data_IF_132961945702
#
_entry.id   IF_132961945702
#
_cell.length_a   1.000
_cell.length_b   1.000
_cell.length_c   1.000
_cell.angle_alpha   90.00
_cell.angle_beta   90.00
_cell.angle_gamma   90.00
#
_symmetry.space_group_name_H-M   'P 1'
#
loop_
_entity.id
_entity.type
_entity.pdbx_description
1 polymer ?
#
# COMPACT_ATOMS: atom_id res chain seq x y z
N UNK A 1 10.91 50.40 8.20
CA UNK A 1 11.60 50.42 7.08
C UNK A 1 12.24 49.02 7.65
N UNK A 2 11.69 47.83 7.75
CA UNK A 2 12.81 46.93 8.84
C UNK A 2 11.48 45.50 8.35
N UNK A 3 12.08 44.65 7.33
CA UNK A 3 11.37 43.32 7.02
C UNK A 3 10.79 42.60 7.87
N UNK A 4 9.62 42.07 7.86
CA UNK A 4 9.85 40.59 8.52
C UNK A 4 10.36 39.78 7.64
N UNK A 5 10.99 38.82 7.76
CA UNK A 5 11.14 37.73 7.33
C UNK A 5 10.82 36.87 7.23
N UNK A 6 9.39 36.50 6.62
CA UNK A 6 8.55 35.16 6.61
C UNK A 6 9.71 33.82 6.33
N UNK A 7 9.45 32.95 7.73
CA UNK A 7 9.84 31.92 7.46
C UNK A 7 9.01 31.13 6.77
N UNK A 8 9.28 30.93 5.57
CA UNK A 8 9.31 30.18 4.74
C UNK A 8 9.83 28.68 4.77
N UNK A 9 9.22 28.22 6.19
CA UNK A 9 9.56 26.51 6.40
C UNK A 9 8.62 26.27 5.53
N UNK A 10 8.68 25.45 4.49
CA UNK A 10 7.58 24.83 3.46
C UNK A 10 6.41 23.79 4.31
N UNK A 11 5.44 24.06 4.39
CA UNK A 11 4.77 23.74 4.77
C UNK A 11 4.29 22.00 4.18
N UNK A 12 4.46 21.40 5.08
CA UNK A 12 4.36 19.74 4.97
C UNK A 12 3.27 19.62 4.31
N UNK A 13 3.46 18.80 3.17
CA UNK A 13 2.19 18.51 2.57
C UNK A 13 1.85 16.98 3.70
N UNK A 14 1.11 17.17 4.66
CA UNK A 14 0.70 16.50 5.64
C UNK A 14 -0.15 15.30 5.13
N UNK A 15 -0.29 15.65 4.02
CA UNK A 15 -0.92 13.99 3.53
C UNK A 15 -0.14 12.76 3.62
N UNK A 16 -0.73 11.76 3.74
CA UNK A 16 -0.26 10.80 3.37
C UNK A 16 0.08 9.99 2.43
N UNK A 17 1.38 9.50 2.59
CA UNK A 17 2.59 9.21 1.08
C UNK A 17 1.22 7.38 0.83
N UNK A 18 1.40 6.94 -0.10
CA UNK A 18 0.95 5.38 -0.21
C UNK A 18 2.01 5.47 -1.62
N UNK A 19 2.64 4.03 -1.49
CA UNK A 19 3.37 3.57 -3.07
C UNK A 19 2.38 2.34 -3.28
N UNK A 20 2.03 2.38 -4.56
CA UNK A 20 1.02 1.43 -4.78
C UNK A 20 1.92 0.52 -6.05
N UNK A 21 1.42 -0.77 -5.62
CA UNK A 21 2.48 -1.95 -7.03
C UNK A 21 1.40 -1.48 -8.60
N UNK A 22 1.97 -0.84 -9.30
CA UNK A 22 1.55 -0.62 -10.92
C UNK A 22 0.91 -1.37 -11.64
N UNK A 23 1.05 -2.49 -11.31
CA UNK A 23 -0.04 -4.05 -11.30
C UNK A 23 -1.58 -3.46 -10.93
N UNK A 24 -1.69 -3.11 -10.03
CA UNK A 24 -2.92 -2.56 -9.15
C UNK A 24 -4.00 -1.09 -10.30
N UNK A 25 -2.84 -0.93 -11.18
CA UNK A 25 -3.06 0.20 -12.09
C UNK A 25 -4.61 0.86 -12.43
N UNK A 26 -4.94 -0.64 -12.30
CA UNK A 26 -6.83 -0.43 -12.62
C UNK A 26 -8.12 -0.62 -11.81
N UNK A 27 -6.98 -0.90 -10.00
CA UNK A 27 -7.98 -1.36 -9.42
C UNK A 27 -9.14 -0.01 -9.00
N UNK A 28 -10.31 -0.08 -8.18
CA UNK A 28 -11.51 0.89 -7.49
C UNK A 28 -10.68 1.34 -6.51
N UNK A 29 -9.85 1.21 -5.88
CA UNK A 29 -9.34 1.40 -4.70
C UNK A 29 -8.30 2.64 -4.88
N UNK A 30 -7.35 2.35 -6.37
CA UNK A 30 -6.34 3.53 -6.58
C UNK A 30 -7.06 4.83 -6.76
N UNK A 31 -8.32 4.25 -7.81
CA UNK A 31 -8.96 5.48 -8.10
C UNK A 31 -9.92 6.34 -6.73
N UNK A 32 -9.90 6.22 -5.66
CA UNK A 32 -10.38 6.40 -4.25
C UNK A 32 -8.83 6.96 -3.73
N UNK A 33 -7.65 6.34 -3.74
CA UNK A 33 -6.39 6.75 -2.78
C UNK A 33 -5.56 7.79 -3.56
N UNK A 34 -5.97 7.94 -5.14
CA UNK A 34 -5.74 9.33 -5.79
C UNK A 34 -6.23 10.58 -5.30
N UNK A 35 -7.32 10.56 -4.28
CA UNK A 35 -8.09 12.07 -3.86
C UNK A 35 -7.97 11.97 -2.57
N UNK A 36 -7.38 10.89 -2.00
CA UNK A 36 -7.34 11.12 -0.38
C UNK A 36 -5.25 11.11 0.17
N UNK A 37 -5.08 11.03 -0.94
CA UNK A 37 -3.38 10.58 -0.45
C UNK A 37 -2.54 10.97 -1.53
N UNK A 38 -1.33 11.29 -1.10
CA UNK A 38 -0.20 11.22 -2.42
C UNK A 38 -0.01 10.30 -2.98
N UNK A 39 0.21 9.44 -3.99
CA UNK A 39 0.06 8.45 -4.21
C UNK A 39 1.12 8.31 -5.23
N UNK A 40 2.25 7.38 -4.85
CA UNK A 40 3.30 6.72 -6.28
C UNK A 40 2.80 5.56 -6.62
N UNK A 41 2.64 5.39 -8.20
CA UNK A 41 2.56 4.27 -8.81
C UNK A 41 4.11 3.50 -9.05
N UNK A 42 4.28 2.85 -8.62
CA UNK A 42 5.89 1.98 -8.75
C UNK A 42 5.91 0.31 -8.67
N UNK A 43 6.91 -0.11 -9.76
CA UNK A 43 6.03 -1.69 -9.21
C UNK A 43 7.09 -2.18 -8.08
N UNK A 44 6.47 -2.91 -7.26
CA UNK A 44 6.90 -3.33 -5.75
C UNK A 44 7.90 -4.81 -5.84
N UNK A 45 8.48 -5.29 -5.04
CA UNK A 45 8.90 -6.25 -5.54
C UNK A 45 8.22 -7.78 -4.37
N UNK A 46 7.30 -6.73 -3.48
CA UNK A 46 6.14 -7.87 -2.57
C UNK A 46 5.20 -6.83 -2.45
N UNK A 47 3.64 -7.20 -2.25
CA UNK A 47 2.54 -6.28 -1.67
C UNK A 47 2.19 -5.53 -2.52
N UNK A 48 0.78 -4.97 -2.55
CA UNK A 48 0.44 -3.70 -3.03
C UNK A 48 0.07 -2.52 -2.90
N UNK A 49 0.64 -2.60 -1.68
CA UNK A 49 0.42 -0.96 -0.69
C UNK A 49 1.70 -1.08 0.07
N UNK A 50 2.69 -0.10 -0.46
CA UNK A 50 3.83 0.95 0.98
C UNK A 50 3.22 1.40 1.43
N UNK A 51 2.94 1.66 2.90
CA UNK A 51 2.31 2.24 3.91
C UNK A 51 3.46 2.92 4.58
N UNK A 52 4.18 2.53 4.81
CA UNK A 52 5.60 2.89 5.37
C UNK A 52 6.82 2.18 5.06
N UNK A 53 8.10 2.62 5.06
CA UNK A 53 9.17 1.59 5.31
C UNK A 53 9.36 0.08 6.46
N UNK A 54 8.07 0.00 7.05
CA UNK A 54 7.75 -1.22 8.51
C UNK A 54 6.74 -1.77 7.43
N UNK A 55 5.54 -1.24 6.70
CA UNK A 55 4.30 -1.62 6.39
C UNK A 55 4.04 -1.75 4.91
N UNK A 56 3.89 -3.16 4.72
CA UNK A 56 3.35 -3.45 3.66
C UNK A 56 1.89 -3.98 3.35
N UNK A 57 0.92 -3.69 2.64
CA UNK A 57 -0.29 -4.62 2.57
C UNK A 57 -0.39 -5.57 1.00
N UNK A 58 -0.84 -6.61 1.62
CA UNK A 58 -0.95 -7.48 0.18
C UNK A 58 -2.46 -7.26 0.54
N UNK A 59 -3.45 -7.43 -0.99
CA UNK A 59 -5.14 -7.03 -0.85
C UNK A 59 -4.98 -8.37 -1.69
N UNK A 60 -6.25 -9.09 -1.23
CA UNK A 60 -6.94 -10.37 -1.47
C UNK A 60 -8.38 -10.79 -1.50
N UNK A 61 -9.13 -10.66 -2.72
CA UNK A 61 -10.15 -11.04 -2.51
C UNK A 61 -10.30 -12.44 -1.55
N UNK A 62 -11.50 -12.77 -1.42
CA UNK A 62 -11.70 -14.03 -0.62
C UNK A 62 -11.43 -15.14 -2.03
N UNK A 63 -11.98 -15.02 -2.76
CA UNK A 63 -12.13 -16.06 -3.74
C UNK A 63 -10.59 -16.56 -4.35
N UNK A 64 -9.80 -15.30 -4.40
CA UNK A 64 -8.14 -15.38 -4.30
C UNK A 64 -7.61 -15.70 -3.35
N UNK A 65 -7.89 -15.48 -2.31
CA UNK A 65 -7.51 -15.78 -0.93
C UNK A 65 -7.90 -17.53 -0.80
N UNK A 66 -8.93 -17.78 -0.75
CA UNK A 66 -8.99 -19.24 -0.83
C UNK A 66 -8.52 -20.47 -2.15
N UNK A 67 -8.39 -19.67 -3.58
CA UNK A 67 -7.64 -20.39 -4.16
C UNK A 67 -6.20 -20.21 -4.23
N UNK A 68 -5.63 -19.39 -3.54
CA UNK A 68 -4.26 -19.48 -2.89
C UNK A 68 -4.03 -20.10 -1.85
N UNK A 69 -4.93 -20.65 -1.26
CA UNK A 69 -4.69 -21.50 -0.27
C UNK A 69 -4.65 -23.17 -0.82
N UNK A 70 -5.63 -23.39 -1.57
CA UNK A 70 -5.69 -24.75 -2.33
C UNK A 70 -4.52 -25.29 -3.30
N UNK A 71 -4.21 -23.90 -3.75
CA UNK A 71 -3.18 -23.84 -4.66
C UNK A 71 -1.80 -23.94 -3.44
N UNK A 72 -1.42 -23.94 -2.41
CA UNK A 72 -0.87 -24.24 -1.29
C UNK A 72 0.60 -22.58 -1.41
N UNK A 73 -0.03 -21.42 -2.11
CA UNK A 73 1.24 -20.63 -3.00
C UNK A 73 1.05 -19.61 -1.79
N UNK A 74 -0.13 -19.51 -0.78
CA UNK A 74 -0.65 -18.33 -0.04
C UNK A 74 0.34 -18.42 1.04
N UNK A 75 1.11 -19.78 1.51
CA UNK A 75 2.40 -19.32 3.00
C UNK A 75 3.62 -19.12 2.25
N UNK A 76 3.79 -19.40 1.04
CA UNK A 76 5.06 -18.70 0.49
C UNK A 76 4.82 -16.96 0.08
N UNK A 77 3.76 -16.74 0.19
CA UNK A 77 3.57 -15.19 -0.26
C UNK A 77 3.77 -14.45 0.72
N UNK A 78 3.12 -15.28 2.01
CA UNK A 78 3.47 -14.49 3.40
C UNK A 78 4.58 -14.46 3.86
N UNK A 79 5.69 -15.23 3.56
CA UNK A 79 6.91 -15.44 3.93
C UNK A 79 7.30 -14.75 3.55
N UNK A 80 7.61 -14.55 2.11
CA UNK A 80 8.09 -13.20 1.41
C UNK A 80 7.82 -12.05 2.03
N UNK A 81 6.83 -11.60 2.25
CA UNK A 81 6.31 -10.19 2.99
C UNK A 81 6.58 -10.31 4.40
N UNK A 82 6.54 -11.23 5.41
CA UNK A 82 7.11 -11.36 6.18
C UNK A 82 8.94 -11.08 6.46
N UNK A 83 9.90 -11.47 5.58
CA UNK A 83 11.09 -11.39 5.48
C UNK A 83 11.73 -9.90 4.87
N UNK A 84 10.66 -9.50 4.17
CA UNK A 84 10.85 -8.07 3.87
C UNK A 84 10.49 -7.15 4.78
N UNK A 85 9.46 -6.98 5.24
CA UNK A 85 8.58 -5.66 6.03
C UNK A 85 8.62 -6.87 7.29
N UNK A 86 8.65 -5.27 8.44
CA UNK A 86 8.46 -5.87 9.66
C UNK A 86 6.85 -6.25 10.20
N UNK A 87 6.13 -5.52 9.75
CA UNK A 87 4.82 -5.34 9.80
C UNK A 87 3.81 -5.60 8.34
N UNK A 88 3.63 -6.76 8.27
CA UNK A 88 3.08 -6.97 7.02
C UNK A 88 1.93 -7.06 7.16
N UNK A 89 0.34 -7.01 6.41
CA UNK A 89 -0.71 -6.77 6.57
C UNK A 89 -1.32 -7.47 5.26
N UNK A 90 -2.11 -8.53 5.58
CA UNK A 90 -2.82 -9.40 4.33
C UNK A 90 -4.64 -8.50 4.51
N UNK A 91 -4.58 -7.73 3.56
CA UNK A 91 -6.36 -7.30 3.82
C UNK A 91 -7.06 -8.15 2.47
N UNK A 92 -8.11 -9.32 3.53
CA UNK A 92 -9.41 -9.55 2.72
C UNK A 92 -10.52 -8.82 2.61
N UNK A 93 -10.87 -8.87 1.08
CA UNK A 93 -11.88 -8.19 0.82
C UNK A 93 -13.03 -8.98 -0.05
N UNK A 94 -13.85 -8.99 0.35
CA UNK A 94 -15.56 -9.86 -0.12
C UNK A 94 -15.91 -10.26 1.20
N UNK A 95 -17.02 -10.70 0.84
CA UNK A 95 -18.10 -11.69 1.54
C UNK A 95 -18.56 -12.88 1.49
N UNK A 96 -18.51 -13.57 2.76
CA UNK A 96 -18.41 -15.10 2.85
C UNK A 96 -17.20 -15.88 3.18
N UNK A 97 -16.24 -14.88 3.93
CA UNK A 97 -15.10 -15.67 4.76
C UNK A 97 -15.86 -16.15 6.56
#
# INVERSE_FOLDING_TARGET
MGTARGDSTPLRDDRVVIYADSREGASHVLAILRNQCTLHEIQLKVGDYLLSKRVVVERKTADDFLQSLVDGRLFRQLEELKNQFEKPLLLLEGNGL
#
